data_IF_084159376187
#
_entry.id   IF_084159376187
#
_cell.length_a   1.000
_cell.length_b   1.000
_cell.length_c   1.000
_cell.angle_alpha   90.00
_cell.angle_beta   90.00
_cell.angle_gamma   90.00
#
_symmetry.space_group_name_H-M   'P 1'
#
loop_
_entity.id
_entity.type
_entity.pdbx_description
1 polymer ?
#
# COMPACT_ATOMS: atom_id res chain seq x y z
N UNK A 1 9.70 -8.77 -4.56
CA UNK A 1 10.48 -8.25 -3.57
C UNK A 1 9.65 -7.28 -2.76
N UNK A 2 9.74 -7.42 -1.37
CA UNK A 2 9.77 -6.69 -0.16
C UNK A 2 9.94 -5.43 -0.63
N UNK A 3 9.62 -4.00 -0.76
CA UNK A 3 9.80 -3.01 -0.53
C UNK A 3 10.19 -2.17 0.69
N UNK A 4 9.02 -2.32 1.00
CA UNK A 4 8.87 -1.50 2.49
C UNK A 4 7.65 -2.42 3.39
N UNK A 5 8.15 -2.59 4.75
CA UNK A 5 7.26 -2.97 5.59
C UNK A 5 7.02 -2.28 7.19
N UNK A 6 6.20 -1.52 7.27
CA UNK A 6 6.35 -0.65 8.58
C UNK A 6 4.96 -0.47 8.85
N UNK A 7 5.20 -0.42 10.42
CA UNK A 7 3.99 0.10 11.42
C UNK A 7 3.96 1.33 11.84
N UNK A 8 2.33 2.01 11.68
CA UNK A 8 2.52 3.19 12.39
C UNK A 8 1.57 3.31 13.07
N UNK A 9 1.72 4.08 14.32
CA UNK A 9 1.33 4.42 15.28
C UNK A 9 0.69 5.85 15.65
N UNK A 10 -0.28 6.51 15.91
CA UNK A 10 -1.02 7.74 15.72
C UNK A 10 -0.49 9.04 14.63
N UNK A 11 -0.42 8.56 13.30
CA UNK A 11 0.11 8.96 12.30
C UNK A 11 1.63 9.14 12.66
N UNK A 12 2.33 8.51 12.86
CA UNK A 12 3.53 8.63 13.50
C UNK A 12 4.20 7.16 12.33
N UNK A 13 5.60 6.88 12.51
CA UNK A 13 6.38 5.25 12.13
C UNK A 13 6.32 5.01 13.36
N UNK A 14 6.42 4.15 13.56
CA UNK A 14 6.12 3.13 14.96
C UNK A 14 8.28 2.52 15.03
N UNK A 15 7.63 1.31 13.63
CA UNK A 15 8.45 0.15 13.47
C UNK A 15 8.85 -0.31 12.14
N UNK A 16 9.88 -0.55 11.65
CA UNK A 16 10.17 -1.99 10.59
C UNK A 16 9.64 -2.97 11.30
N UNK A 17 8.93 -3.68 10.51
CA UNK A 17 8.37 -4.79 10.16
C UNK A 17 8.98 -5.92 10.22
N UNK A 18 9.77 -6.95 10.54
CA UNK A 18 9.56 -8.64 10.00
C UNK A 18 8.52 -8.96 9.29
N UNK A 19 8.18 -9.62 8.40
CA UNK A 19 6.80 -10.29 7.78
C UNK A 19 6.23 -11.05 9.09
N UNK A 20 6.98 -12.03 9.42
CA UNK A 20 6.34 -13.04 10.14
C UNK A 20 5.38 -12.01 11.39
N UNK A 21 5.78 -10.67 11.79
CA UNK A 21 5.65 -9.64 13.01
C UNK A 21 4.20 -9.11 12.67
N UNK A 22 3.45 -9.56 11.54
CA UNK A 22 2.91 -8.91 10.63
C UNK A 22 1.42 -8.82 11.30
N UNK A 23 1.44 -10.50 11.75
CA UNK A 23 -0.20 -10.66 12.43
C UNK A 23 -0.24 -10.20 13.75
N UNK A 24 0.66 -10.24 14.52
CA UNK A 24 0.56 -9.66 15.80
C UNK A 24 0.51 -8.16 15.84
N UNK A 25 0.91 -7.48 14.94
CA UNK A 25 0.60 -5.92 14.91
C UNK A 25 -0.89 -5.54 14.25
N UNK A 26 -1.36 -6.83 13.53
CA UNK A 26 -3.22 -6.96 13.09
C UNK A 26 -4.17 -6.58 14.43
N UNK A 27 -3.72 -7.54 15.85
CA UNK A 27 -4.15 -7.70 16.73
C UNK A 27 -4.44 -6.66 17.47
N UNK A 28 -3.38 -5.71 17.08
CA UNK A 28 -3.39 -4.01 18.12
C UNK A 28 -4.23 -2.63 17.08
N UNK A 29 -5.53 -2.89 17.22
CA UNK A 29 -6.65 -1.67 17.17
C UNK A 29 -5.58 -0.31 17.35
N UNK A 30 -4.30 -0.14 17.81
CA UNK A 30 -3.62 1.32 17.56
C UNK A 30 -2.82 1.43 16.57
N UNK A 31 -2.61 0.77 15.86
CA UNK A 31 -1.44 0.34 15.25
C UNK A 31 -2.14 0.28 13.42
N UNK A 32 -1.86 0.78 12.20
CA UNK A 32 -1.50 0.80 11.09
C UNK A 32 -0.36 0.37 10.38
N UNK A 33 -0.57 -0.82 9.16
CA UNK A 33 0.43 -1.38 8.70
C UNK A 33 0.29 -1.57 7.08
N UNK A 34 1.54 -0.67 6.73
CA UNK A 34 1.02 -0.55 5.25
C UNK A 34 2.52 -1.08 4.67
N UNK A 35 2.20 -2.46 4.20
CA UNK A 35 3.74 -3.35 3.24
C UNK A 35 3.29 -2.94 1.58
N UNK A 36 4.76 -3.01 1.05
CA UNK A 36 4.53 -2.64 -0.48
C UNK A 36 5.80 -3.79 -0.78
N UNK A 37 5.19 -4.18 -2.03
CA UNK A 37 5.09 -4.91 -2.84
C UNK A 37 5.92 -5.18 -4.37
N UNK A 38 7.05 -5.41 -4.74
CA UNK A 38 7.44 -4.79 -6.50
C UNK A 38 8.04 -6.51 -6.66
N UNK A 39 6.78 -6.71 -7.60
CA UNK A 39 6.94 -7.75 -8.93
C UNK A 39 7.27 -8.94 -7.57
N UNK A 40 6.15 -9.35 -6.92
CA UNK A 40 5.90 -10.14 -5.96
C UNK A 40 6.31 -11.23 -6.84
N UNK A 41 7.20 -12.50 -5.93
CA UNK A 41 6.89 -13.81 -6.41
C UNK A 41 5.58 -14.30 -5.98
N UNK A 42 5.36 -15.15 -6.04
CA UNK A 42 4.03 -16.18 -5.76
C UNK A 42 4.11 -16.88 -4.22
N UNK A 43 5.48 -17.13 -4.04
CA UNK A 43 5.84 -17.24 -2.30
C UNK A 43 5.70 -15.97 -1.09
N UNK A 44 5.81 -15.06 -1.72
CA UNK A 44 5.61 -13.76 -1.13
C UNK A 44 4.20 -13.20 -0.90
N UNK A 45 3.34 -13.81 -2.59
CA UNK A 45 2.00 -12.96 -2.38
C UNK A 45 1.33 -14.26 -1.57
N UNK A 46 1.66 -15.93 -1.16
CA UNK A 46 0.90 -16.57 -0.35
C UNK A 46 1.21 -16.14 0.77
N UNK A 47 2.66 -15.86 1.44
CA UNK A 47 2.38 -15.20 2.58
C UNK A 47 2.05 -14.24 2.91
N UNK A 48 1.57 -13.24 2.06
CA UNK A 48 0.95 -11.70 2.30
C UNK A 48 -0.34 -12.55 2.58
N UNK A 49 -1.07 -13.60 1.77
CA UNK A 49 -2.52 -13.88 1.76
C UNK A 49 -2.70 -14.43 4.00
N UNK A 50 -1.49 -15.21 3.83
CA UNK A 50 -1.59 -15.88 5.38
C UNK A 50 -1.87 -14.76 6.16
N UNK A 51 -0.39 -13.60 6.21
CA UNK A 51 -0.41 -12.75 7.04
C UNK A 51 -1.90 -11.56 7.44
N UNK A 52 -2.54 -11.75 6.04
CA UNK A 52 -3.57 -10.35 5.90
C UNK A 52 -4.88 -11.43 5.94
N UNK A 53 -4.84 -12.36 6.20
CA UNK A 53 -6.03 -13.48 5.62
C UNK A 53 -6.71 -12.73 4.08
N UNK A 54 -5.66 -12.32 3.16
CA UNK A 54 -6.41 -11.79 1.76
C UNK A 54 -7.67 -13.03 1.07
N UNK A 55 -8.76 -12.47 0.64
CA UNK A 55 -9.21 -13.26 0.03
C UNK A 55 -8.55 -13.81 -1.13
N UNK A 56 -8.88 -15.26 -1.64
CA UNK A 56 -8.23 -15.57 -2.88
C UNK A 56 -7.98 -15.34 -4.18
N UNK A 57 -9.38 -15.12 -4.70
CA UNK A 57 -9.87 -14.02 -5.65
C UNK A 57 -8.67 -13.04 -6.03
N UNK A 58 -8.85 -12.35 -5.06
CA UNK A 58 -7.71 -10.92 -5.28
C UNK A 58 -6.53 -11.54 -5.10
N UNK A 59 -6.15 -12.34 -4.46
CA UNK A 59 -3.99 -12.98 -4.41
C UNK A 59 -3.97 -13.33 -5.90
N UNK A 60 -4.81 -13.98 -6.13
CA UNK A 60 -4.95 -14.82 -8.14
C UNK A 60 -5.27 -13.52 -8.91
N UNK A 61 -5.79 -13.11 -9.00
CA UNK A 61 -6.02 -11.21 -9.60
C UNK A 61 -4.48 -10.74 -9.65
N UNK A 62 -4.17 -10.37 -8.70
CA UNK A 62 -2.79 -10.10 -8.37
C UNK A 62 -1.43 -11.03 -8.71
N UNK A 63 -1.73 -11.98 -8.92
CA UNK A 63 -0.73 -12.70 -8.97
C UNK A 63 -0.56 -13.18 -10.52
N UNK A 64 -1.51 -13.27 -11.49
CA UNK A 64 -1.86 -13.15 -12.91
C UNK A 64 -1.48 -11.91 -13.58
N UNK A 65 -1.59 -10.62 -12.90
CA UNK A 65 -1.73 -9.26 -13.28
C UNK A 65 -2.52 -8.93 -14.50
N UNK A 66 -2.25 -8.19 -15.50
CA UNK A 66 -3.00 -8.01 -16.77
C UNK A 66 -4.55 -7.49 -16.72
N UNK A 67 -4.89 -7.38 -15.21
CA UNK A 67 -6.80 -6.66 -14.63
C UNK A 67 -6.86 -5.41 -15.15
N UNK A 68 -8.24 -5.28 -15.77
CA UNK A 68 -8.81 -4.08 -15.86
C UNK A 68 -8.75 -3.13 -14.61
N UNK A 69 -8.82 -1.76 -14.49
CA UNK A 69 -8.64 -0.92 -13.19
C UNK A 69 -10.23 -1.28 -12.91
N UNK A 70 -10.52 -1.77 -11.36
CA UNK A 70 -11.25 -2.24 -10.81
C UNK A 70 -11.52 -1.87 -9.23
N UNK A 71 -12.40 -2.23 -8.54
CA UNK A 71 -12.54 -2.04 -6.95
C UNK A 71 -13.65 -3.44 -6.82
N UNK A 72 -13.15 -4.11 -5.77
CA UNK A 72 -14.03 -5.00 -5.43
C UNK A 72 -13.76 -5.30 -3.76
N UNK A 73 -14.66 -5.61 -3.37
CA UNK A 73 -15.47 -5.47 -1.72
C UNK A 73 -15.46 -7.24 -1.61
N UNK A 74 -14.91 -7.27 -0.32
CA UNK A 74 -14.50 -8.81 -0.04
C UNK A 74 -14.37 -8.81 1.63
N UNK A 75 -15.92 -8.74 2.06
CA UNK A 75 -16.35 -8.49 3.48
C UNK A 75 -15.91 -7.17 3.90
N UNK A 76 -14.93 -7.37 5.06
CA UNK A 76 -14.42 -5.78 5.74
C UNK A 76 -12.91 -5.16 4.91
N UNK A 77 -12.94 -6.36 3.90
CA UNK A 77 -11.65 -5.33 2.58
C UNK A 77 -11.92 -5.28 1.40
N UNK A 78 -11.41 -4.14 0.94
CA UNK A 78 -11.43 -3.74 -0.52
C UNK A 78 -10.06 -4.26 -1.31
N UNK A 79 -10.17 -4.47 -2.30
CA UNK A 79 -9.18 -4.70 -3.47
C UNK A 79 -9.63 -3.70 -5.00
N UNK A 80 -8.07 -2.99 -5.03
CA UNK A 80 -8.08 -2.18 -6.00
C UNK A 80 -7.37 -2.43 -7.03
N UNK A 81 -7.78 -2.37 -8.25
CA UNK A 81 -7.09 -2.63 -9.25
C UNK A 81 -6.07 -1.18 -10.21
N UNK A 82 -5.35 -1.08 -10.10
CA UNK A 82 -4.99 0.31 -10.02
C UNK A 82 -4.02 0.38 -11.66
N UNK A 83 -3.72 1.30 -12.65
CA UNK A 83 -2.86 1.56 -14.03
C UNK A 83 -2.49 2.90 -13.16
N UNK A 84 -0.83 3.09 -13.33
CA UNK A 84 0.11 4.05 -13.28
C UNK A 84 0.67 3.91 -14.33
N UNK A 85 0.32 5.28 -15.53
CA UNK A 85 0.71 5.57 -16.71
C UNK A 85 2.47 6.30 -15.97
N UNK A 86 3.17 5.63 -17.02
CA UNK A 86 5.12 6.40 -16.79
C UNK A 86 5.31 6.49 -18.06
N UNK A 87 5.84 7.76 -17.76
CA UNK A 87 6.94 8.34 -19.33
C UNK A 87 8.21 7.45 -19.34
N UNK A 88 8.16 7.40 -20.15
CA UNK A 88 9.85 6.61 -20.42
C UNK A 88 10.02 7.59 -22.03
N UNK A 89 10.94 8.60 -21.90
CA UNK A 89 11.21 9.46 -22.92
C UNK A 89 10.25 9.80 -23.79
N UNK A 90 9.69 9.55 -24.76
CA UNK A 90 8.54 9.55 -25.29
C UNK A 90 7.56 8.71 -26.09
N UNK A 91 8.15 7.97 -25.07
CA UNK A 91 6.85 6.20 -24.93
C UNK A 91 6.18 6.65 -23.47
N UNK A 92 4.97 5.87 -23.44
CA UNK A 92 4.42 5.56 -22.09
C UNK A 92 4.36 4.12 -21.60
N UNK A 93 5.16 4.24 -20.76
CA UNK A 93 4.84 2.66 -19.90
C UNK A 93 3.38 2.85 -18.99
N UNK A 94 2.66 1.49 -19.21
CA UNK A 94 1.39 1.12 -17.89
C UNK A 94 1.89 0.42 -16.97
N UNK A 95 2.23 0.45 -16.17
CA UNK A 95 2.04 -0.14 -14.76
C UNK A 95 1.10 -0.56 -14.17
N UNK A 96 0.90 -1.93 -12.74
CA UNK A 96 -0.13 -1.94 -12.88
C UNK A 96 0.01 -2.02 -11.51
N UNK A 97 -0.79 -1.78 -10.61
CA UNK A 97 -0.53 -1.43 -8.80
C UNK A 97 -2.31 -1.96 -8.55
N UNK A 98 -2.43 -2.59 -7.80
CA UNK A 98 -2.92 -4.13 -6.71
C UNK A 98 -2.33 -3.60 -5.31
N UNK A 99 -3.77 -3.03 -4.72
CA UNK A 99 -3.73 -2.70 -3.40
C UNK A 99 -5.20 -3.03 -2.17
N UNK A 100 -4.61 -3.75 -1.56
CA UNK A 100 -5.66 -4.65 -0.48
C UNK A 100 -5.59 -3.58 1.05
N UNK A 101 -6.95 -2.88 0.97
CA UNK A 101 -6.76 -2.34 1.89
C UNK A 101 -8.19 -2.90 3.24
N UNK A 102 -7.52 -3.14 3.96
CA UNK A 102 -8.28 -3.47 5.62
C UNK A 102 -8.72 -2.70 6.95
N UNK A 103 -9.14 -3.44 7.33
CA UNK A 103 -9.53 -1.85 8.77
C UNK A 103 -8.45 -1.70 8.68
N UNK A 104 -6.85 -1.86 8.97
CA UNK A 104 -5.49 -1.13 9.76
C UNK A 104 -4.27 -1.69 9.07
N UNK A 105 -4.59 -2.15 7.75
CA UNK A 105 -3.67 -2.46 6.77
C UNK A 105 -3.84 -1.97 5.73
N UNK A 106 -2.82 -1.60 4.66
CA UNK A 106 -2.84 -1.36 2.89
C UNK A 106 -1.98 -2.30 2.83
N UNK A 107 -1.90 -3.39 2.02
CA UNK A 107 -0.83 -3.72 0.83
C UNK A 107 -1.12 -3.37 -0.47
N UNK A 108 -0.16 -2.90 -0.82
CA UNK A 108 0.10 -2.42 -2.01
C UNK A 108 1.15 -3.36 -2.89
N UNK A 109 0.96 -3.91 -4.38
CA UNK A 109 1.59 -4.93 -5.03
C UNK A 109 1.73 -4.41 -6.59
N UNK A 110 3.38 -3.88 -6.66
CA UNK A 110 3.74 -3.31 -8.09
C UNK A 110 3.72 -4.13 -9.30
N UNK A 111 3.48 -4.70 -10.20
CA UNK A 111 3.93 -4.90 -11.23
C UNK A 111 4.73 -4.52 -12.51
N UNK A 112 6.11 -4.52 -12.70
CA UNK A 112 6.68 -4.00 -14.03
C UNK A 112 6.51 -2.46 -13.57
N UNK A 113 6.32 -1.69 -12.65
CA UNK A 113 6.77 -0.99 -12.64
C UNK A 113 8.21 -0.10 -12.60
N UNK A 114 8.62 0.84 -13.06
CA UNK A 114 10.07 1.36 -13.28
C UNK A 114 10.36 2.32 -12.12
N UNK A 115 9.33 3.25 -12.01
CA UNK A 115 8.84 4.17 -10.48
C UNK A 115 9.24 3.68 -9.27
N UNK A 116 9.75 4.32 -8.28
CA UNK A 116 8.84 4.25 -7.01
C UNK A 116 8.28 5.15 -6.65
N UNK A 117 7.42 4.52 -5.69
CA UNK A 117 6.78 5.69 -5.08
C UNK A 117 7.45 6.41 -3.95
N UNK A 118 8.42 6.58 -4.00
CA UNK A 118 9.36 7.35 -3.40
C UNK A 118 8.52 8.84 -2.75
N UNK A 119 8.28 9.47 -3.46
CA UNK A 119 7.20 10.80 -3.12
C UNK A 119 5.61 10.17 -2.29
N UNK A 120 5.49 9.21 -2.47
CA UNK A 120 4.26 8.87 -1.55
C UNK A 120 5.15 8.53 0.05
N UNK A 121 5.80 7.63 -0.12
CA UNK A 121 6.18 7.68 0.99
C UNK A 121 7.75 8.35 1.87
N UNK A 122 7.63 9.88 1.07
CA UNK A 122 8.42 10.56 1.47
C UNK A 122 7.41 11.77 1.82
N UNK A 123 6.08 11.98 1.62
CA UNK A 123 4.76 12.67 1.96
C UNK A 123 4.35 12.28 2.93
N UNK A 124 4.42 11.12 3.10
CA UNK A 124 4.42 10.54 4.41
C UNK A 124 4.91 10.84 5.61
N UNK A 125 6.50 10.82 5.57
CA UNK A 125 7.15 10.90 6.64
C UNK A 125 7.07 12.72 6.67
N UNK A 126 7.15 13.62 5.66
CA UNK A 126 7.26 14.98 5.89
C UNK A 126 5.95 15.38 6.93
N UNK A 127 4.91 14.58 6.48
CA UNK A 127 3.78 14.81 7.51
C UNK A 127 4.00 14.89 9.49
N UNK A 128 4.59 14.01 9.27
CA UNK A 128 5.85 13.70 10.90
C UNK A 128 6.54 14.91 11.25
N UNK A 129 7.01 15.42 10.54
CA UNK A 129 7.84 16.60 10.94
C UNK A 129 7.36 17.79 10.81
N UNK A 130 6.60 18.31 10.41
CA UNK A 130 5.63 19.17 9.86
C UNK A 130 4.44 19.77 11.08
N UNK A 131 3.76 18.59 11.78
CA UNK A 131 3.27 18.83 13.02
C UNK A 131 3.76 19.20 14.56
N UNK A 132 5.06 20.20 14.67
CA UNK A 132 5.08 20.79 15.42
C UNK A 132 5.04 22.34 14.99
N UNK A 133 4.52 22.70 14.51
CA UNK A 133 4.31 24.54 13.73
C UNK A 133 2.74 24.37 14.06
N UNK A 134 2.57 25.20 15.55
CA UNK A 134 0.75 25.47 15.43
C UNK A 134 0.73 26.29 14.60
N UNK A 135 -0.65 26.52 14.46
CA UNK A 135 -1.30 27.49 13.85
C UNK A 135 -1.16 27.47 12.27
N UNK A 136 -2.49 26.88 11.88
CA UNK A 136 -2.58 26.98 10.29
C UNK A 136 -3.04 26.09 9.08
N UNK A 137 -3.78 25.90 10.26
CA UNK A 137 -5.27 24.23 8.90
C UNK A 137 -6.58 25.39 8.93
N UNK A 138 -6.28 26.75 8.04
CA UNK A 138 -7.78 26.91 7.43
C UNK A 138 -7.39 27.15 5.70
N UNK A 139 -6.52 26.60 5.21
CA UNK A 139 -6.34 26.77 4.03
C UNK A 139 -6.36 25.52 3.11
N UNK A 140 -7.28 24.36 3.19
CA UNK A 140 -7.80 23.30 2.53
C UNK A 140 -9.07 23.02 2.69
N UNK A 141 -9.79 23.63 3.03
CA UNK A 141 -12.05 23.19 2.50
C UNK A 141 -11.89 23.99 1.47
N UNK A 142 -11.25 24.28 -0.13
CA UNK A 142 -12.35 24.95 -1.01
C UNK A 142 -11.43 24.15 -1.89
N UNK A 143 -12.29 23.13 -2.48
CA UNK A 143 -12.45 22.88 -3.88
C UNK A 143 -14.10 22.92 -4.38
N UNK A 144 -14.38 24.35 -4.84
CA UNK A 144 -15.62 24.73 -5.44
C UNK A 144 -15.40 23.35 -6.62
#
# INVERSE_FOLDING_TARGET
>A
MLVNCIAYKDGSRLADLPVGEISDYLKRDDCFIWVALRDASEAELEQMKEEFGLHELAVEDARHGHQRPKIEEYGDSVFAVMHQLEQDGDAYNISEVNVFVGHNYVLSVRNHSQQHFLGVRERGHKRQEGEQCEHGCERLCRVD
#
